data_IF_459838684453
#
_entry.id   IF_459838684453
#
_cell.length_a   1.000
_cell.length_b   1.000
_cell.length_c   1.000
_cell.angle_alpha   90.00
_cell.angle_beta   90.00
_cell.angle_gamma   90.00
#
_symmetry.space_group_name_H-M   'P 1'
#
loop_
_entity.id
_entity.type
_entity.pdbx_description
1 polymer ?
#
# COMPACT_ATOMS: atom_id res chain seq x y z
N UNK A 1 54.89 30.56 52.84
CA UNK A 1 54.83 28.64 53.42
C UNK A 1 53.29 28.33 52.35
N UNK A 2 53.85 27.70 51.38
CA UNK A 2 53.15 26.46 50.41
C UNK A 2 52.14 26.69 50.67
N UNK A 3 50.94 26.64 48.90
CA UNK A 3 50.55 25.78 48.22
C UNK A 3 48.80 25.02 49.01
N UNK A 4 48.48 24.62 47.86
CA UNK A 4 48.19 24.48 46.20
C UNK A 4 46.61 24.49 45.82
N UNK A 5 46.43 24.30 44.70
CA UNK A 5 45.24 24.28 43.81
C UNK A 5 43.98 22.82 44.27
N UNK A 6 42.72 23.58 43.93
CA UNK A 6 41.57 23.00 42.84
C UNK A 6 40.03 23.27 43.41
N UNK A 7 39.73 23.71 42.40
CA UNK A 7 38.18 23.11 41.17
C UNK A 7 37.19 22.72 41.94
N UNK A 8 36.14 23.36 41.83
CA UNK A 8 35.39 22.47 40.59
C UNK A 8 34.52 24.04 39.60
N UNK A 9 33.94 24.82 39.14
CA UNK A 9 32.75 25.21 38.50
C UNK A 9 31.90 23.47 37.90
N UNK A 10 30.87 24.17 38.39
CA UNK A 10 29.75 23.29 38.08
C UNK A 10 28.55 24.17 37.12
N UNK A 11 28.53 24.88 35.77
CA UNK A 11 27.71 25.34 34.86
C UNK A 11 26.51 24.47 34.26
N UNK A 12 24.92 24.53 35.14
CA UNK A 12 24.26 23.93 34.51
C UNK A 12 23.35 25.08 34.03
N UNK A 13 24.05 25.51 33.17
CA UNK A 13 23.02 26.04 31.47
C UNK A 13 23.34 25.40 30.31
N UNK A 14 22.87 24.86 29.83
CA UNK A 14 22.47 23.85 27.86
C UNK A 14 22.77 22.48 28.27
N UNK A 15 21.90 22.00 28.69
CA UNK A 15 21.29 20.43 28.18
C UNK A 15 20.29 20.73 27.79
N UNK A 16 19.63 21.54 26.63
CA UNK A 16 18.58 21.30 25.66
C UNK A 16 19.55 20.56 24.31
N UNK A 17 19.07 19.44 24.34
CA UNK A 17 19.87 18.36 23.31
C UNK A 17 19.00 19.11 22.34
N UNK A 18 19.29 19.52 21.19
CA UNK A 18 18.85 19.82 20.12
C UNK A 18 19.47 18.51 19.44
N UNK A 19 18.22 17.35 18.78
CA UNK A 19 18.60 16.15 18.08
C UNK A 19 18.87 16.80 16.97
N UNK A 20 19.78 17.33 16.41
CA UNK A 20 20.07 17.05 15.17
C UNK A 20 19.55 15.94 14.48
N UNK A 21 18.58 15.86 14.01
CA UNK A 21 17.54 15.02 12.80
C UNK A 21 18.60 14.92 11.66
N UNK A 22 19.71 13.69 11.85
CA UNK A 22 20.51 14.10 10.40
C UNK A 22 20.07 13.61 9.61
N UNK A 23 19.60 14.68 8.35
CA UNK A 23 18.78 14.14 7.31
C UNK A 23 19.53 13.61 6.43
N UNK A 24 18.42 12.06 6.17
CA UNK A 24 19.83 11.34 5.28
C UNK A 24 20.16 11.49 4.04
N UNK A 25 21.49 11.48 4.35
CA UNK A 25 22.54 12.16 2.79
C UNK A 25 22.21 11.95 1.61
N UNK A 26 22.19 12.32 0.47
CA UNK A 26 21.73 12.19 -0.73
C UNK A 26 22.59 11.44 -1.44
N UNK A 27 22.47 10.37 -1.79
CA UNK A 27 23.40 9.35 -2.57
C UNK A 27 23.78 9.87 -4.08
N UNK A 28 25.35 9.96 -4.26
CA UNK A 28 25.30 10.77 -5.32
C UNK A 28 25.44 9.83 -6.72
N UNK A 29 24.65 9.88 -8.06
CA UNK A 29 24.75 9.00 -9.27
C UNK A 29 25.75 7.58 -9.28
N UNK A 30 27.11 8.60 -9.21
CA UNK A 30 28.13 7.60 -9.60
C UNK A 30 28.70 6.75 -8.81
N UNK A 31 28.26 6.90 -7.17
CA UNK A 31 28.54 5.83 -6.14
C UNK A 31 27.29 4.87 -5.81
N UNK A 32 26.41 4.84 -7.07
CA UNK A 32 25.54 3.65 -7.16
C UNK A 32 26.48 2.29 -7.64
N UNK A 33 26.07 1.05 -7.42
CA UNK A 33 26.60 0.08 -8.16
C UNK A 33 26.39 -0.16 -9.23
N UNK A 34 27.12 -0.25 -10.28
CA UNK A 34 26.85 -0.62 -11.62
C UNK A 34 25.23 -1.23 -11.93
N UNK A 35 24.96 -2.15 -11.45
CA UNK A 35 23.66 -2.65 -11.80
C UNK A 35 22.82 -1.94 -11.04
N UNK A 36 23.09 -1.19 -10.26
CA UNK A 36 21.70 -0.46 -9.46
C UNK A 36 21.61 1.34 -10.96
N UNK A 37 22.45 1.27 -11.28
CA UNK A 37 22.47 2.33 -11.91
C UNK A 37 22.05 2.29 -13.53
N UNK A 38 22.37 0.37 -14.02
CA UNK A 38 21.61 0.05 -15.10
C UNK A 38 19.79 -0.01 -14.81
N UNK A 39 19.67 -0.59 -13.75
CA UNK A 39 18.01 -0.07 -13.42
C UNK A 39 17.56 0.76 -13.30
N UNK A 40 18.03 1.89 -13.03
CA UNK A 40 17.66 3.09 -12.16
C UNK A 40 18.22 4.30 -13.92
N UNK A 41 18.31 3.75 -14.47
CA UNK A 41 19.20 4.74 -15.77
C UNK A 41 17.93 5.56 -16.12
N UNK A 42 16.76 5.28 -16.54
CA UNK A 42 15.58 6.49 -16.75
C UNK A 42 15.72 7.45 -15.83
N UNK A 43 16.41 7.49 -14.68
CA UNK A 43 16.48 8.99 -13.40
C UNK A 43 17.53 9.56 -13.68
N UNK A 44 18.43 9.01 -14.34
CA UNK A 44 20.21 8.88 -14.28
C UNK A 44 20.22 10.74 -13.87
N UNK A 45 19.82 11.20 -15.54
CA UNK A 45 19.90 12.87 -15.41
C UNK A 45 18.91 13.76 -14.12
N UNK A 46 18.50 12.92 -13.30
CA UNK A 46 17.45 13.68 -12.41
C UNK A 46 17.67 13.10 -10.95
N UNK A 47 18.83 12.13 -10.80
CA UNK A 47 19.29 11.79 -9.81
C UNK A 47 19.29 12.11 -8.69
N UNK A 48 20.59 13.48 -8.83
CA UNK A 48 20.50 14.35 -7.37
C UNK A 48 19.89 15.55 -6.98
N UNK A 49 18.39 15.75 -8.20
CA UNK A 49 17.44 16.37 -7.77
C UNK A 49 16.38 15.94 -6.88
N UNK A 50 16.72 14.58 -6.76
CA UNK A 50 15.75 13.68 -6.03
C UNK A 50 15.82 13.88 -4.09
N UNK A 51 15.32 14.51 -3.59
CA UNK A 51 15.07 14.13 -1.93
C UNK A 51 15.93 12.76 -1.48
N UNK A 52 16.28 12.71 -0.38
CA UNK A 52 16.95 11.35 -0.08
C UNK A 52 16.27 10.26 0.24
N UNK A 53 14.89 10.25 0.51
CA UNK A 53 13.26 9.57 0.74
C UNK A 53 13.48 8.80 -0.83
N UNK A 54 12.84 10.09 -1.65
CA UNK A 54 12.95 9.32 -3.07
C UNK A 54 14.13 8.39 -3.44
N UNK A 55 15.15 8.83 -3.38
CA UNK A 55 16.29 7.89 -3.51
C UNK A 55 16.37 6.67 -3.16
N UNK A 56 16.30 6.79 -1.69
CA UNK A 56 16.12 5.00 -0.78
C UNK A 56 14.66 4.60 -1.20
N UNK A 57 13.36 5.01 -1.66
CA UNK A 57 12.42 4.52 -1.96
C UNK A 57 12.92 4.05 -3.44
N UNK A 58 13.42 4.53 -4.63
CA UNK A 58 14.12 3.86 -5.72
C UNK A 58 15.01 2.87 -5.44
N UNK A 59 15.71 2.80 -4.74
CA UNK A 59 17.17 1.72 -4.18
C UNK A 59 16.27 0.35 -4.11
N UNK A 60 15.94 0.54 -2.87
CA UNK A 60 14.48 -0.28 -2.17
C UNK A 60 13.57 -0.66 -3.85
N UNK A 61 13.21 -0.11 -4.57
CA UNK A 61 12.69 -0.80 -5.71
C UNK A 61 13.53 -1.59 -6.48
N UNK A 62 14.96 -1.09 -6.65
CA UNK A 62 15.56 -1.87 -7.19
C UNK A 62 16.01 -3.30 -6.68
N UNK A 63 16.11 -3.38 -5.14
CA UNK A 63 16.01 -4.71 -5.13
C UNK A 63 14.67 -5.88 -5.03
N UNK A 64 13.79 -5.30 -5.21
CA UNK A 64 12.52 -6.18 -5.27
C UNK A 64 12.71 -6.17 -7.32
N UNK A 65 13.10 -5.26 -7.89
CA UNK A 65 13.41 -5.82 -9.18
C UNK A 65 14.32 -6.76 -9.71
N UNK A 66 15.21 -7.13 -8.50
CA UNK A 66 16.54 -7.82 -9.05
C UNK A 66 16.09 -9.37 -8.38
N UNK A 67 14.89 -9.08 -7.32
CA UNK A 67 14.51 -10.69 -6.67
C UNK A 67 13.13 -11.16 -7.80
N UNK A 68 12.75 -10.25 -8.50
CA UNK A 68 11.53 -10.44 -9.77
C UNK A 68 12.08 -11.83 -10.95
N UNK A 69 11.26 -12.58 -11.04
CA UNK A 69 11.84 -13.34 -12.32
C UNK A 69 11.69 -12.58 -13.67
N UNK A 70 11.96 -13.02 -15.05
CA UNK A 70 11.66 -12.35 -16.20
C UNK A 70 10.17 -11.97 -16.32
N UNK A 71 9.41 -12.97 -16.58
CA UNK A 71 7.76 -13.19 -16.08
C UNK A 71 7.07 -11.72 -15.38
N UNK A 72 7.75 -12.26 -14.06
CA UNK A 72 7.21 -10.95 -12.89
C UNK A 72 7.71 -9.80 -13.05
N UNK A 73 8.61 -9.26 -14.25
CA UNK A 73 9.35 -8.18 -14.48
C UNK A 73 8.27 -7.69 -15.76
N UNK A 74 7.78 -8.63 -16.93
CA UNK A 74 6.83 -8.38 -17.93
C UNK A 74 5.67 -7.72 -17.41
N UNK A 75 5.00 -8.47 -16.00
CA UNK A 75 3.62 -8.46 -15.96
C UNK A 75 4.06 -6.88 -15.40
N UNK A 76 5.02 -6.73 -14.72
CA UNK A 76 5.51 -5.17 -13.70
C UNK A 76 5.47 -4.13 -14.72
N UNK A 77 6.10 -4.24 -16.28
CA UNK A 77 6.01 -3.45 -17.05
C UNK A 77 4.52 -3.04 -17.64
N UNK A 78 3.83 -4.38 -17.85
CA UNK A 78 2.42 -4.41 -18.30
C UNK A 78 1.60 -3.21 -17.66
N UNK A 79 1.34 -3.55 -16.13
CA UNK A 79 0.88 -3.00 -15.17
C UNK A 79 1.57 -1.36 -15.01
N UNK A 80 2.89 -1.17 -15.34
CA UNK A 80 3.92 0.34 -15.18
C UNK A 80 2.61 1.15 -16.68
N UNK A 81 2.38 0.54 -17.75
CA UNK A 81 2.72 0.99 -18.90
C UNK A 81 0.99 1.47 -18.89
N UNK A 82 -0.07 0.04 -18.08
CA UNK A 82 -1.36 1.04 -18.29
C UNK A 82 -1.87 1.77 -16.55
N UNK A 83 -0.81 1.99 -15.90
CA UNK A 83 -0.69 2.94 -15.19
C UNK A 83 -0.23 4.33 -15.57
N UNK A 84 0.42 4.29 -16.72
CA UNK A 84 1.23 5.55 -17.89
C UNK A 84 -0.03 6.13 -18.16
N UNK A 85 -0.84 4.98 -18.75
CA UNK A 85 -1.98 5.61 -19.61
C UNK A 85 -3.49 5.96 -18.86
N UNK A 86 -3.16 6.13 -17.88
CA UNK A 86 -4.79 6.45 -16.75
C UNK A 86 -4.30 8.44 -16.78
N UNK A 87 -5.55 8.75 -17.42
CA UNK A 87 -5.80 10.48 -16.93
C UNK A 87 -4.93 10.90 -15.84
N UNK A 88 -4.17 11.67 -15.48
CA UNK A 88 -3.47 12.96 -14.39
C UNK A 88 -4.15 12.33 -13.04
N UNK A 89 -5.82 12.75 -13.66
CA UNK A 89 -6.64 13.35 -12.29
C UNK A 89 -6.91 11.47 -11.63
N UNK A 90 -7.47 10.49 -12.13
CA UNK A 90 -6.87 9.19 -11.96
C UNK A 90 -5.81 8.84 -11.52
N UNK A 91 -4.19 8.43 -12.11
CA UNK A 91 -3.79 8.52 -11.18
C UNK A 91 -3.93 9.32 -9.66
N UNK A 92 -3.84 10.50 -10.07
CA UNK A 92 -3.74 11.13 -8.54
C UNK A 92 -4.76 10.77 -7.08
N UNK A 93 -6.24 10.08 -7.90
CA UNK A 93 -7.33 9.67 -6.95
C UNK A 93 -6.45 8.49 -6.45
N UNK A 94 -6.05 7.62 -7.58
CA UNK A 94 -5.67 6.29 -6.91
C UNK A 94 -4.19 6.12 -5.81
N UNK A 95 -3.05 7.48 -5.95
CA UNK A 95 -2.10 8.01 -4.60
C UNK A 95 -2.82 8.07 -3.71
N UNK A 96 -3.96 9.07 -3.41
CA UNK A 96 -4.38 9.16 -2.59
C UNK A 96 -5.28 8.12 -2.06
N UNK A 97 -5.76 6.95 -2.27
CA UNK A 97 -6.09 6.10 -1.88
C UNK A 97 -5.19 5.35 -1.15
N UNK A 98 -3.78 4.77 -1.91
CA UNK A 98 -2.81 3.80 -2.00
C UNK A 98 -2.57 4.87 -0.47
N UNK A 99 -1.98 6.02 -0.50
CA UNK A 99 -1.62 6.52 0.70
C UNK A 99 -2.28 6.79 1.57
N UNK A 100 -3.81 6.55 1.56
CA UNK A 100 -4.97 6.23 2.59
C UNK A 100 -4.86 4.68 3.23
N UNK A 101 -4.52 3.98 2.18
CA UNK A 101 -3.93 2.52 2.72
C UNK A 101 -2.86 1.86 3.35
N UNK A 102 -2.00 2.78 3.55
CA UNK A 102 -0.37 2.80 3.64
C UNK A 102 -0.14 3.46 5.20
N UNK A 103 -2.19 3.99 5.44
CA UNK A 103 -1.79 4.88 6.79
C UNK A 103 -2.30 4.20 8.00
N UNK A 104 -3.16 3.02 7.37
CA UNK A 104 -4.05 1.93 7.59
C UNK A 104 -2.75 1.11 8.90
N UNK A 105 -3.43 0.94 10.21
CA UNK A 105 -2.44 -0.05 11.07
C UNK A 105 -2.46 -1.60 10.16
N UNK A 106 -0.93 -2.54 10.69
CA UNK A 106 -0.29 -3.32 9.92
C UNK A 106 -1.74 -4.69 9.55
N UNK A 107 -2.69 -4.63 10.79
CA UNK A 107 -3.95 -5.27 11.10
C UNK A 107 -4.98 -5.03 10.07
N UNK A 108 -5.28 -4.00 9.85
CA UNK A 108 -6.09 -3.30 8.77
C UNK A 108 -5.89 -3.16 7.59
N UNK A 109 -4.61 -2.93 7.43
CA UNK A 109 -3.90 -3.67 6.05
C UNK A 109 -4.39 -5.04 5.30
N UNK A 110 -3.95 -5.95 6.38
CA UNK A 110 -4.13 -7.22 6.45
C UNK A 110 -5.54 -7.26 5.90
N UNK A 111 -6.58 -7.33 6.58
CA UNK A 111 -7.62 -7.19 6.59
C UNK A 111 -8.79 -6.50 4.73
N UNK A 112 -7.68 -5.63 4.44
CA UNK A 112 -8.00 -5.26 3.22
C UNK A 112 -7.56 -6.15 2.58
N UNK A 113 -6.27 -6.54 2.45
CA UNK A 113 -5.76 -7.83 1.42
C UNK A 113 -6.22 -8.56 1.49
N UNK A 114 -6.63 -9.18 2.84
CA UNK A 114 -7.49 -10.47 2.49
C UNK A 114 -9.00 -10.46 1.76
N UNK A 115 -9.27 -9.55 1.72
CA UNK A 115 -10.63 -9.45 1.01
C UNK A 115 -10.16 -8.79 -0.20
N UNK A 116 -9.40 -8.07 -0.48
CA UNK A 116 -8.64 -8.27 -1.98
C UNK A 116 -8.43 -9.19 -2.80
N UNK A 117 -7.93 -9.98 -2.52
CA UNK A 117 -7.31 -11.93 -2.37
C UNK A 117 -8.63 -12.57 -2.51
N UNK A 118 -9.59 -12.84 -1.50
CA UNK A 118 -11.12 -13.45 -1.86
C UNK A 118 -11.41 -13.09 -3.10
N UNK A 119 -11.77 -11.69 -3.70
CA UNK A 119 -12.82 -10.92 -4.37
C UNK A 119 -11.65 -11.66 -5.57
N UNK A 120 -10.44 -11.49 -5.45
CA UNK A 120 -9.49 -11.69 -6.76
C UNK A 120 -9.66 -13.36 -7.18
N UNK A 121 -10.46 -14.23 -6.42
CA UNK A 121 -10.29 -15.64 -6.46
C UNK A 121 -11.91 -15.91 -7.19
N UNK A 122 -12.42 -15.21 -6.66
CA UNK A 122 -14.06 -15.19 -7.34
C UNK A 122 -13.99 -15.20 -9.03
N UNK A 123 -14.86 -16.59 -9.89
CA UNK A 123 -14.76 -16.32 -10.96
C UNK A 123 -15.28 -14.98 -11.58
N UNK A 124 -14.87 -14.78 -12.73
CA UNK A 124 -14.74 -13.11 -13.76
C UNK A 124 -16.32 -12.88 -13.51
N UNK A 125 -17.17 -13.57 -13.67
CA UNK A 125 -18.84 -13.63 -14.02
C UNK A 125 -19.49 -13.44 -12.53
N UNK A 126 -18.93 -13.97 -11.59
CA UNK A 126 -19.75 -13.53 -10.06
C UNK A 126 -18.89 -12.02 -9.84
N UNK A 127 -17.28 -11.87 -9.93
CA UNK A 127 -16.97 -10.78 -9.76
C UNK A 127 -17.54 -9.52 -10.57
N UNK A 128 -18.22 -9.36 -11.68
CA UNK A 128 -18.83 -8.90 -12.38
C UNK A 128 -19.97 -8.49 -11.65
N UNK A 129 -20.94 -9.19 -11.49
CA UNK A 129 -22.35 -9.50 -10.93
C UNK A 129 -22.23 -8.59 -9.54
N UNK A 130 -21.34 -9.01 -8.63
CA UNK A 130 -21.07 -8.42 -7.30
C UNK A 130 -20.61 -7.50 -7.36
N UNK A 131 -20.03 -6.66 -8.19
CA UNK A 131 -19.68 -5.39 -8.41
C UNK A 131 -20.93 -4.63 -9.11
N UNK A 132 -21.85 -4.79 -9.99
CA UNK A 132 -23.09 -4.53 -11.05
C UNK A 132 -23.89 -4.33 -9.56
N UNK A 133 -24.10 -5.07 -8.91
CA UNK A 133 -25.43 -5.65 -7.69
C UNK A 133 -24.77 -4.05 -6.78
N UNK A 134 -23.48 -4.07 -6.13
CA UNK A 134 -23.22 -3.01 -5.48
C UNK A 134 -23.27 -1.79 -6.18
N UNK A 135 -22.82 -1.69 -7.22
CA UNK A 135 -22.63 0.01 -8.12
C UNK A 135 -24.75 -0.01 -8.22
N UNK A 136 -25.04 -0.74 -8.95
CA UNK A 136 -27.15 -0.49 -8.61
C UNK A 136 -27.68 -0.47 -7.29
N UNK A 137 -26.71 -0.50 -6.17
CA UNK A 137 -27.87 -0.53 -4.53
C UNK A 137 -27.59 1.50 -4.51
N UNK A 138 -28.88 1.76 -3.93
CA UNK A 138 -28.70 3.14 -3.12
C UNK A 138 -27.86 3.63 -2.08
N UNK A 139 -27.60 4.51 -1.97
CA UNK A 139 -26.09 4.81 -0.99
C UNK A 139 -26.89 4.20 0.22
N UNK A 140 -28.23 4.61 0.83
CA UNK A 140 -28.41 4.04 1.96
C UNK A 140 -28.18 2.64 2.03
N UNK A 141 -28.92 1.77 1.11
CA UNK A 141 -28.35 0.06 1.60
C UNK A 141 -27.31 -0.30 1.23
N UNK A 142 -26.25 0.58 0.65
CA UNK A 142 -24.72 0.37 0.56
C UNK A 142 -24.12 0.16 1.82
N UNK A 143 -25.03 1.45 2.77
CA UNK A 143 -24.50 1.97 4.33
C UNK A 143 -25.22 1.10 4.88
N UNK A 144 -26.38 0.56 4.67
CA UNK A 144 -26.51 -0.61 5.89
C UNK A 144 -26.12 -1.84 5.65
N UNK A 145 -25.74 -2.32 4.34
CA UNK A 145 -24.80 -3.54 4.10
C UNK A 145 -23.38 -3.64 4.89
N UNK A 146 -22.48 -2.28 4.38
CA UNK A 146 -21.17 -2.04 5.20
C UNK A 146 -21.14 -1.75 7.09
N UNK A 147 -21.94 -0.80 7.32
CA UNK A 147 -22.73 -1.19 9.02
C UNK A 147 -23.01 -2.37 9.25
N UNK A 148 -23.68 -3.47 8.97
CA UNK A 148 -24.16 -5.10 9.22
C UNK A 148 -22.86 -5.65 9.20
N UNK A 149 -21.91 -5.65 8.07
CA UNK A 149 -20.66 -6.23 7.95
C UNK A 149 -19.55 -5.73 9.12
N UNK A 150 -19.50 -4.87 9.60
CA UNK A 150 -19.00 -3.92 10.18
C UNK A 150 -19.24 -4.71 12.04
N UNK A 151 -20.43 -4.75 12.31
CA UNK A 151 -21.18 -5.76 13.10
C UNK A 151 -20.81 -7.41 13.34
N UNK A 152 -20.68 -7.83 12.16
CA UNK A 152 -20.18 -9.47 12.18
C UNK A 152 -19.37 -9.62 13.22
N UNK A 153 -18.59 -10.45 13.72
CA UNK A 153 -17.24 -11.15 13.66
C UNK A 153 -16.69 -11.60 12.97
N UNK A 154 -15.23 -11.87 12.89
CA UNK A 154 -14.54 -12.29 12.07
C UNK A 154 -14.87 -13.72 11.20
N UNK A 155 -15.69 -14.49 12.51
CA UNK A 155 -15.75 -15.89 11.95
C UNK A 155 -17.64 -16.15 11.06
N UNK A 156 -18.12 -14.61 11.53
CA UNK A 156 -19.32 -14.67 10.52
C UNK A 156 -19.16 -13.15 9.05
N UNK A 157 -18.71 -13.21 8.97
CA UNK A 157 -17.57 -12.53 8.12
C UNK A 157 -17.14 -13.63 7.30
N UNK A 158 -16.47 -14.73 7.60
CA UNK A 158 -15.63 -15.71 6.64
C UNK A 158 -16.72 -16.53 6.20
N UNK A 159 -17.30 -16.89 7.39
CA UNK A 159 -18.59 -17.92 6.63
C UNK A 159 -19.60 -17.35 5.50
N UNK A 160 -20.00 -15.81 5.63
CA UNK A 160 -20.72 -15.12 4.89
C UNK A 160 -19.80 -15.33 3.19
N UNK A 161 -18.18 -14.91 3.25
CA UNK A 161 -17.43 -15.19 2.30
C UNK A 161 -17.38 -16.57 0.99
N UNK A 162 -17.06 -17.72 2.40
CA UNK A 162 -17.39 -19.14 1.91
C UNK A 162 -19.10 -18.86 1.25
N UNK A 163 -19.55 -19.15 1.74
CA UNK A 163 -21.17 -18.98 0.91
C UNK A 163 -21.43 -18.22 -0.11
N UNK A 164 -20.81 -17.03 -0.31
CA UNK A 164 -20.51 -16.21 -1.66
C UNK A 164 -20.02 -17.20 -2.57
N UNK A 165 -18.78 -17.79 -2.43
CA UNK A 165 -17.77 -18.55 -3.09
C UNK A 165 -18.10 -19.80 -3.72
N UNK A 166 -18.99 -20.36 -2.99
CA UNK A 166 -19.87 -21.63 -3.04
C UNK A 166 -21.03 -21.25 -4.19
N UNK A 167 -22.07 -20.58 -4.03
CA UNK A 167 -23.04 -19.78 -4.93
C UNK A 167 -22.50 -19.62 -6.24
N UNK A 168 -21.19 -18.73 -6.03
CA UNK A 168 -20.39 -18.23 -7.41
C UNK A 168 -19.55 -19.87 -7.72
N UNK A 169 -19.89 -20.61 -7.74
CA UNK A 169 -18.93 -21.69 -7.52
C UNK A 169 -20.14 -22.85 -8.23
N UNK A 170 -21.27 -23.33 -7.86
CA UNK A 170 -22.43 -23.96 -8.26
C UNK A 170 -23.39 -23.12 -9.37
N UNK A 171 -23.51 -21.89 -9.21
CA UNK A 171 -24.31 -20.54 -9.89
C UNK A 171 -23.85 -20.22 -11.03
N UNK A 172 -23.42 -21.03 -12.38
CA UNK A 172 -23.50 -20.93 -13.82
C UNK A 172 -24.41 -20.48 -14.26
N UNK A 173 -25.76 -20.59 -13.35
CA UNK A 173 -26.97 -20.21 -13.93
C UNK A 173 -28.02 -19.49 -13.29
N UNK A 174 -28.83 -18.14 -13.28
CA UNK A 174 -29.46 -17.57 -12.76
C UNK A 174 -28.89 -16.48 -11.53
N UNK A 175 -29.11 -14.94 -12.48
CA UNK A 175 -29.05 -14.01 -11.06
C UNK A 175 -29.74 -14.02 -9.51
N UNK A 176 -28.89 -14.89 -9.22
CA UNK A 176 -29.51 -15.22 -7.73
C UNK A 176 -29.32 -13.62 -6.59
N UNK A 177 -30.61 -12.73 -7.00
CA UNK A 177 -30.59 -11.40 -6.20
C UNK A 177 -30.17 -11.86 -4.77
N UNK A 178 -29.21 -11.32 -3.91
CA UNK A 178 -28.68 -11.64 -2.98
C UNK A 178 -30.05 -11.20 -2.24
N UNK A 179 -31.10 -12.04 -1.47
CA UNK A 179 -31.96 -11.69 -0.75
C UNK A 179 -31.28 -11.16 0.72
N UNK A 180 -32.12 -10.06 0.59
CA UNK A 180 -31.31 -8.72 1.88
C UNK A 180 -31.99 -8.95 3.44
N UNK A 181 -33.34 -9.96 2.89
CA UNK A 181 -34.07 -10.31 4.31
C UNK A 181 -34.08 -11.54 4.46
N UNK A 182 -33.22 -12.04 5.31
CA UNK A 182 -33.68 -13.10 6.25
C UNK A 182 -32.95 -12.96 7.39
N UNK A 183 -34.48 -13.25 8.48
CA UNK A 183 -33.55 -12.97 9.79
C UNK A 183 -32.70 -13.67 10.77
#
# INVERSE_FOLDING_TARGET
>A
MKRARSVAMAVIMLFWGVTVFAEPARIPWQSLPPEEQNTLKPFADQWDTFSPERQERLQRGVERWRQMTPEERREAGQRFRRWQELPPEKREELRLKFDRFRRLPPDEQEKVRERFRWFRALPPEARHSLREEWHSLPPEERRAITERWHKMTPEEQRAARERLREQAGHGSGAGGSVDHNRP
#
